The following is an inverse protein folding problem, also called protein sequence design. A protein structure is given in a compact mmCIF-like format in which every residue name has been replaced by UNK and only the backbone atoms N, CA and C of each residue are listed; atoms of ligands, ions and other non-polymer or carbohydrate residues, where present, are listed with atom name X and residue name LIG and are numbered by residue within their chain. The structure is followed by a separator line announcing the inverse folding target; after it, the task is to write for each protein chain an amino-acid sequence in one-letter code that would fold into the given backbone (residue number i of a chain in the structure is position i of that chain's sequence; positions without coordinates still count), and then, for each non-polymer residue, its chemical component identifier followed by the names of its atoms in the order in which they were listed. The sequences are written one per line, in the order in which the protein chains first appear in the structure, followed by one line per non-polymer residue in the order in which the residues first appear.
data_IF_745281746182
#
_entry.id   IF_745281746182
#
_cell.length_a   1.000
_cell.length_b   1.000
_cell.length_c   1.000
_cell.angle_alpha   90.00
_cell.angle_beta   90.00
_cell.angle_gamma   90.00
#
_symmetry.space_group_name_H-M   'P 1'
#
loop_
_entity.id
_entity.type
_entity.pdbx_description
1 polymer ?
#
# COMPACT_ATOMS: atom_id res chain seq x y z
N UNK A 1 -26.73 -45.47 -2.26
CA UNK A 1 -26.41 -46.35 -3.58
C UNK A 1 -25.00 -46.69 -2.94
N UNK A 2 -24.48 -47.65 -3.25
CA UNK A 2 -23.33 -48.43 -2.26
C UNK A 2 -22.45 -48.69 -3.58
N UNK A 3 -22.15 -47.94 -4.95
CA UNK A 3 -21.61 -48.55 -6.35
C UNK A 3 -20.63 -47.65 -6.41
N UNK A 4 -19.91 -46.60 -5.22
CA UNK A 4 -18.43 -46.51 -5.64
C UNK A 4 -17.41 -47.89 -5.07
N UNK A 5 -17.08 -48.51 -5.71
CA UNK A 5 -16.00 -49.65 -5.45
C UNK A 5 -14.58 -48.77 -5.77
N UNK A 6 -13.78 -48.50 -4.38
CA UNK A 6 -12.46 -47.72 -4.65
C UNK A 6 -11.45 -48.82 -4.97
N UNK A 7 -11.84 -50.25 -4.79
CA UNK A 7 -10.73 -51.46 -4.83
C UNK A 7 -9.90 -51.04 -6.25
N UNK A 8 -10.13 -50.38 -6.84
CA UNK A 8 -9.32 -49.55 -7.92
C UNK A 8 -8.18 -48.46 -8.02
N UNK A 9 -8.16 -47.82 -7.36
CA UNK A 9 -7.72 -46.44 -7.21
C UNK A 9 -5.96 -46.55 -7.01
N UNK A 10 -5.09 -46.39 -7.66
CA UNK A 10 -3.48 -46.52 -8.11
C UNK A 10 -2.97 -45.63 -6.72
N UNK A 11 -3.50 -45.89 -5.58
CA UNK A 11 -2.24 -45.05 -4.52
C UNK A 11 -0.98 -44.71 -5.33
N UNK A 12 -0.08 -43.76 -5.24
CA UNK A 12 1.04 -43.60 -5.13
C UNK A 12 1.64 -44.63 -3.75
N UNK A 13 2.06 -45.73 -3.95
CA UNK A 13 2.18 -46.58 -2.71
C UNK A 13 2.43 -47.70 -2.46
N UNK A 14 1.19 -47.91 -3.53
CA UNK A 14 1.02 -49.46 -3.72
C UNK A 14 0.24 -50.17 -2.82
N UNK A 15 -0.67 -49.53 -1.84
CA UNK A 15 -1.21 -50.04 -1.00
C UNK A 15 -2.99 -49.91 -1.55
N UNK A 16 -3.79 -51.13 -1.56
CA UNK A 16 -5.07 -51.32 -1.62
C UNK A 16 -5.60 -50.40 -0.68
N UNK A 17 -6.02 -49.43 -1.05
CA UNK A 17 -7.21 -49.12 0.46
C UNK A 17 -8.46 -49.76 0.19
N UNK A 18 -9.11 -51.44 0.93
CA UNK A 18 -10.04 -52.11 0.26
C UNK A 18 -10.93 -51.41 1.18
N UNK A 19 -11.19 -50.29 1.53
CA UNK A 19 -12.27 -49.86 2.69
C UNK A 19 -13.45 -49.41 2.37
N UNK A 20 -14.01 -48.79 0.90
CA UNK A 20 -14.71 -48.12 0.48
C UNK A 20 -15.95 -48.95 0.51
N UNK A 21 -15.71 -50.31 0.19
CA UNK A 21 -16.71 -51.18 -0.25
C UNK A 21 -18.11 -51.08 0.17
N UNK A 22 -18.32 -50.50 1.28
CA UNK A 22 -19.62 -50.48 1.90
C UNK A 22 -20.24 -49.23 2.62
N UNK A 23 -19.85 -48.28 2.29
CA UNK A 23 -20.31 -47.28 2.96
C UNK A 23 -21.24 -46.14 2.33
N UNK A 24 -21.74 -45.49 2.57
CA UNK A 24 -22.91 -44.19 1.67
C UNK A 24 -22.25 -42.94 1.30
N UNK A 25 -22.46 -43.18 -0.12
CA UNK A 25 -21.74 -42.39 -1.14
C UNK A 25 -22.44 -41.34 -1.01
N UNK A 26 -21.88 -39.60 -1.20
CA UNK A 26 -22.57 -38.58 -1.33
C UNK A 26 -22.06 -37.99 -2.42
N UNK A 27 -22.71 -37.65 -3.61
CA UNK A 27 -22.51 -37.15 -4.95
C UNK A 27 -23.03 -36.01 -5.05
N UNK A 28 -22.62 -34.90 -4.74
CA UNK A 28 -22.66 -33.49 -5.26
C UNK A 28 -22.07 -32.68 -6.74
N UNK A 29 -22.98 -32.40 -7.90
CA UNK A 29 -22.82 -32.15 -9.28
C UNK A 29 -22.54 -30.33 -9.06
N UNK A 30 -20.90 -29.99 -9.26
CA UNK A 30 -21.16 -28.76 -9.48
C UNK A 30 -20.61 -28.13 -11.04
N UNK A 31 -21.43 -27.24 -11.18
CA UNK A 31 -21.09 -26.65 -12.74
C UNK A 31 -20.86 -24.99 -12.46
N UNK A 32 -19.33 -24.80 -12.91
CA UNK A 32 -18.55 -23.99 -12.82
C UNK A 32 -18.74 -23.04 -14.10
N UNK A 33 -19.41 -21.47 -14.59
CA UNK A 33 -19.78 -20.78 -15.51
C UNK A 33 -18.11 -20.12 -15.94
N UNK A 34 -17.18 -20.18 -15.51
CA UNK A 34 -15.86 -19.56 -15.39
C UNK A 34 -15.16 -20.26 -14.24
N UNK A 35 -13.88 -20.10 -14.66
CA UNK A 35 -12.87 -20.28 -13.61
C UNK A 35 -13.22 -19.87 -12.22
N UNK A 36 -12.65 -21.25 -11.19
CA UNK A 36 -12.53 -20.35 -9.59
C UNK A 36 -12.15 -21.65 -8.64
N UNK A 37 -11.77 -21.07 -8.22
CA UNK A 37 -10.73 -21.47 -7.01
C UNK A 37 -12.17 -21.78 -6.09
N UNK A 38 -12.05 -23.04 -5.40
CA UNK A 38 -13.47 -23.77 -4.90
C UNK A 38 -12.65 -24.51 -3.61
N UNK A 39 -13.38 -24.42 -2.49
CA UNK A 39 -13.15 -25.56 -1.39
C UNK A 39 -14.33 -26.59 -1.45
N UNK A 40 -14.27 -27.59 -0.70
CA UNK A 40 -14.78 -28.61 0.06
C UNK A 40 -14.39 -29.35 1.00
N UNK A 41 -15.41 -29.00 2.06
CA UNK A 41 -14.98 -29.61 3.34
C UNK A 41 -15.86 -30.29 4.40
N UNK A 42 -15.29 -31.66 5.07
CA UNK A 42 -16.61 -32.29 5.50
C UNK A 42 -16.61 -31.76 7.28
N UNK A 43 -15.37 -30.53 7.51
CA UNK A 43 -15.12 -29.95 8.66
C UNK A 43 -16.43 -29.40 9.69
N UNK A 44 -17.12 -30.48 9.99
CA UNK A 44 -18.47 -29.88 10.67
C UNK A 44 -18.61 -30.62 12.11
N UNK A 45 -19.33 -30.10 13.18
CA UNK A 45 -19.49 -30.41 14.14
C UNK A 45 -20.34 -31.74 14.69
N UNK A 46 -21.44 -31.98 12.94
CA UNK A 46 -22.07 -32.69 12.63
C UNK A 46 -21.99 -34.06 11.85
N UNK A 47 -20.47 -33.86 11.30
CA UNK A 47 -20.04 -34.80 10.89
C UNK A 47 -19.20 -35.28 12.00
N UNK A 48 -19.90 -37.16 11.57
CA UNK A 48 -19.57 -38.40 12.45
C UNK A 48 -18.99 -39.45 12.05
N UNK A 49 -18.29 -39.53 10.88
CA UNK A 49 -17.87 -40.76 10.49
C UNK A 49 -16.27 -39.87 9.81
N UNK A 50 -15.75 -40.95 9.91
CA UNK A 50 -14.49 -41.43 8.70
C UNK A 50 -14.79 -40.87 7.30
N UNK A 51 -14.61 -39.93 6.56
CA UNK A 51 -14.98 -39.45 5.02
C UNK A 51 -13.73 -39.02 4.33
N UNK A 52 -13.29 -39.35 3.27
CA UNK A 52 -12.97 -39.23 1.89
C UNK A 52 -13.21 -37.99 1.10
N UNK A 53 -12.56 -37.11 0.23
CA UNK A 53 -13.38 -36.53 -0.75
C UNK A 53 -12.63 -36.71 -1.87
N UNK A 54 -13.18 -37.45 -3.26
CA UNK A 54 -12.79 -37.34 -4.04
C UNK A 54 -13.20 -36.46 -5.34
N UNK A 55 -12.71 -35.82 -5.78
CA UNK A 55 -13.28 -34.75 -7.09
C UNK A 55 -12.92 -35.27 -8.50
N UNK A 56 -13.88 -35.33 -9.29
CA UNK A 56 -13.84 -35.49 -10.70
C UNK A 56 -14.26 -34.76 -11.98
N UNK A 57 -13.77 -35.07 -13.08
CA UNK A 57 -14.79 -34.63 -13.90
C UNK A 57 -15.46 -35.44 -14.79
N UNK A 58 -16.45 -35.10 -15.89
CA UNK A 58 -17.46 -35.32 -17.06
C UNK A 58 -18.26 -36.53 -16.00
N UNK A 59 -17.64 -38.03 -15.79
CA UNK A 59 -18.83 -38.72 -16.08
C UNK A 59 -18.29 -39.63 -14.57
N UNK A 60 -17.81 -39.05 -13.56
CA UNK A 60 -16.99 -39.73 -12.38
C UNK A 60 -16.51 -41.57 -12.67
N UNK A 61 -15.90 -41.25 -14.11
CA UNK A 61 -14.97 -42.45 -13.98
C UNK A 61 -13.65 -42.60 -13.10
N UNK A 62 -13.21 -43.66 -13.39
CA UNK A 62 -11.83 -44.03 -12.31
C UNK A 62 -10.66 -42.87 -13.27
N UNK A 63 -11.46 -42.95 -14.88
CA UNK A 63 -10.27 -41.97 -15.27
C UNK A 63 -10.20 -40.60 -15.45
N UNK A 64 -10.85 -40.15 -14.57
CA UNK A 64 -12.13 -38.71 -14.92
C UNK A 64 -11.61 -38.14 -13.42
N UNK A 65 -10.81 -38.64 -12.27
CA UNK A 65 -10.56 -37.74 -11.05
C UNK A 65 -9.39 -37.25 -11.03
N UNK A 66 -9.40 -35.67 -10.02
CA UNK A 66 -8.52 -35.06 -10.46
C UNK A 66 -7.51 -34.59 -9.01
N UNK A 67 -8.48 -34.92 -8.25
CA UNK A 67 -8.36 -34.66 -6.69
C UNK A 67 -8.79 -35.77 -5.68
N UNK A 68 -7.93 -36.14 -4.71
CA UNK A 68 -8.01 -37.27 -3.72
C UNK A 68 -7.42 -36.99 -2.27
N UNK A 69 -8.81 -36.51 -1.19
CA UNK A 69 -8.06 -36.39 0.51
C UNK A 69 -8.40 -37.55 1.15
N UNK A 70 -7.66 -37.85 2.14
CA UNK A 70 -8.59 -39.08 3.26
C UNK A 70 -9.29 -38.51 4.30
N UNK A 71 -8.29 -38.02 5.22
CA UNK A 71 -7.90 -37.26 6.19
C UNK A 71 -7.23 -35.59 6.26
N UNK A 72 -8.21 -34.55 7.11
CA UNK A 72 -7.73 -33.64 7.16
C UNK A 72 -6.21 -33.18 7.33
N UNK A 73 -5.62 -34.22 7.83
CA UNK A 73 -3.95 -34.58 8.02
C UNK A 73 -3.12 -35.02 6.83
N UNK A 74 -3.84 -36.04 6.00
CA UNK A 74 -3.20 -36.67 4.64
C UNK A 74 -3.18 -35.40 3.47
N UNK A 75 -2.18 -35.62 2.86
CA UNK A 75 -2.14 -34.60 1.67
C UNK A 75 -2.96 -34.83 0.91
N UNK A 76 -3.46 -34.10 -0.41
CA UNK A 76 -3.93 -34.03 -1.45
C UNK A 76 -3.49 -34.86 -2.34
N UNK A 77 -3.76 -35.52 -2.94
CA UNK A 77 -3.61 -36.71 -4.02
C UNK A 77 -3.67 -36.83 -5.58
N UNK A 78 -2.91 -36.13 -6.31
CA UNK A 78 -3.16 -36.07 -8.17
C UNK A 78 -2.92 -37.01 -8.77
N UNK A 79 -3.57 -37.32 -10.11
CA UNK A 79 -3.75 -38.27 -11.24
C UNK A 79 -1.96 -38.73 -10.77
N UNK A 80 -1.01 -37.11 -10.95
CA UNK A 80 0.24 -37.57 -11.65
C UNK A 80 1.33 -38.31 -10.63
N UNK A 81 0.32 -38.64 -9.42
CA UNK A 81 1.07 -38.77 -7.98
C UNK A 81 1.76 -37.90 -7.50
N UNK A 82 1.60 -36.87 -7.81
CA UNK A 82 1.91 -35.41 -6.89
C UNK A 82 1.03 -35.45 -5.59
N UNK A 83 1.68 -34.62 -4.74
CA UNK A 83 0.69 -34.97 -3.33
C UNK A 83 0.94 -32.94 -2.63
N UNK A 84 0.01 -32.53 -2.53
CA UNK A 84 0.38 -31.23 -1.71
C UNK A 84 -0.55 -31.50 -0.35
N UNK A 85 0.50 -30.90 1.12
CA UNK A 85 -0.01 -31.09 2.24
C UNK A 85 -0.03 -29.33 2.42
N UNK A 86 -1.74 -29.54 2.94
CA UNK A 86 -2.17 -28.15 3.15
C UNK A 86 -1.87 -27.68 4.76
N UNK A 87 -1.59 -27.34 5.11
CA UNK A 87 -1.37 -26.71 6.94
C UNK A 87 -2.73 -26.04 7.44
N UNK A 88 -4.03 -26.52 7.10
CA UNK A 88 -5.33 -25.81 7.46
C UNK A 88 -6.05 -27.28 7.63
N UNK A 89 -5.89 -27.67 9.23
CA UNK A 89 -6.72 -28.74 9.66
C UNK A 89 -7.78 -28.60 10.40
N UNK A 90 -8.69 -29.76 10.22
CA UNK A 90 -9.94 -29.17 10.83
C UNK A 90 -9.83 -29.14 12.24
N UNK A 91 -9.64 -27.62 12.86
CA UNK A 91 -9.09 -27.73 13.94
C UNK A 91 -10.18 -28.02 15.18
N UNK A 92 -9.11 -27.96 16.68
CA UNK A 92 -10.09 -28.68 18.26
C UNK A 92 -10.89 -27.29 18.34
N UNK A 93 -12.10 -28.64 18.17
CA UNK A 93 -13.88 -27.94 18.91
C UNK A 93 -14.52 -29.53 18.27
N UNK A 94 -13.77 -29.99 17.23
CA UNK A 94 -14.56 -31.36 16.43
C UNK A 94 -13.71 -32.36 17.23
N UNK A 95 -14.37 -32.89 18.60
CA UNK A 95 -13.64 -34.27 19.04
C UNK A 95 -13.09 -34.94 17.94
N UNK A 96 -12.96 -35.47 16.62
CA UNK A 96 -12.61 -36.27 16.05
C UNK A 96 -11.74 -35.70 14.61
N UNK A 97 -11.01 -34.78 14.76
CA UNK A 97 -10.53 -33.64 13.93
C UNK A 97 -9.50 -34.89 12.66
N UNK A 98 -8.93 -36.01 12.81
CA UNK A 98 -8.30 -36.34 12.33
C UNK A 98 -8.80 -37.34 10.64
N UNK A 99 -10.61 -37.42 11.15
CA UNK A 99 -11.56 -38.31 10.18
C UNK A 99 -12.23 -37.71 9.45
N UNK A 100 -11.43 -35.92 8.99
CA UNK A 100 -12.37 -35.19 7.90
C UNK A 100 -11.59 -34.87 7.03
N UNK A 101 -11.97 -35.29 6.01
CA UNK A 101 -11.72 -34.51 4.77
C UNK A 101 -11.82 -33.42 4.87
N UNK A 102 -10.42 -32.32 4.76
CA UNK A 102 -10.41 -31.10 3.92
C UNK A 102 -10.03 -30.51 2.81
N UNK A 103 -10.52 -30.52 1.80
CA UNK A 103 -9.99 -30.37 0.33
C UNK A 103 -10.28 -28.28 0.05
N UNK A 104 -9.12 -27.52 0.39
CA UNK A 104 -8.87 -26.58 -0.06
C UNK A 104 -7.76 -26.48 -0.86
N UNK A 105 -8.06 -26.90 -2.38
CA UNK A 105 -7.13 -26.51 -2.91
C UNK A 105 -6.60 -25.20 -4.17
N UNK A 106 -6.02 -24.50 -3.68
CA UNK A 106 -5.08 -23.24 -4.15
C UNK A 106 -5.08 -23.22 -5.98
N UNK A 107 -5.53 -24.27 -6.31
CA UNK A 107 -5.65 -24.23 -7.88
C UNK A 107 -7.03 -23.76 -8.27
N UNK A 108 -6.86 -23.04 -9.48
CA UNK A 108 -8.22 -22.90 -10.33
C UNK A 108 -8.53 -24.12 -11.35
N UNK A 109 -10.14 -24.19 -10.99
CA UNK A 109 -10.89 -25.37 -12.01
C UNK A 109 -11.41 -24.23 -12.66
N UNK A 110 -10.96 -25.07 -14.11
CA UNK A 110 -11.53 -24.18 -15.02
C UNK A 110 -12.93 -24.52 -15.17
N UNK A 111 -13.80 -24.09 -16.09
CA UNK A 111 -15.03 -23.67 -16.19
C UNK A 111 -15.68 -25.27 -16.67
N UNK A 112 -16.76 -25.93 -16.39
CA UNK A 112 -16.66 -27.15 -16.32
C UNK A 112 -17.84 -27.76 -15.76
N UNK A 113 -18.18 -28.90 -15.48
CA UNK A 113 -18.89 -29.97 -14.95
C UNK A 113 -17.93 -31.00 -13.89
N UNK A 114 -18.28 -30.54 -12.54
CA UNK A 114 -17.56 -31.15 -11.62
C UNK A 114 -18.18 -32.44 -10.81
N UNK A 115 -18.09 -33.26 -10.52
CA UNK A 115 -18.15 -34.10 -9.31
C UNK A 115 -17.48 -34.45 -8.49
N UNK A 116 -18.12 -34.22 -7.18
CA UNK A 116 -17.96 -34.28 -5.38
C UNK A 116 -17.84 -35.25 -4.75
N UNK A 117 -17.46 -36.47 -4.83
CA UNK A 117 -17.75 -37.52 -4.21
C UNK A 117 -17.40 -37.65 -2.68
N UNK A 118 -18.29 -37.49 -2.15
CA UNK A 118 -17.90 -37.58 -0.22
C UNK A 118 -18.05 -39.46 0.20
N UNK A 119 -17.07 -39.64 0.99
CA UNK A 119 -17.67 -40.94 0.72
C UNK A 119 -17.32 -41.56 1.93
N UNK A 120 -17.44 -42.55 3.10
CA UNK A 120 -17.48 -43.05 4.39
C UNK A 120 -16.71 -44.11 4.23
N UNK A 121 -15.14 -43.86 4.54
CA UNK A 121 -14.14 -45.03 4.49
C UNK A 121 -14.59 -46.32 5.26
N UNK A 122 -15.20 -45.99 6.74
CA UNK A 122 -15.11 -47.43 7.72
C UNK A 122 -15.92 -48.52 7.47
N UNK A 123 -16.51 -48.24 6.41
CA UNK A 123 -17.47 -49.59 5.40
C UNK A 123 -18.38 -50.66 6.66
N UNK A 124 -18.60 -49.32 7.63
CA UNK A 124 -19.38 -50.21 8.70
C UNK A 124 -20.90 -49.53 8.19
N UNK A 125 -21.93 -49.90 7.95
CA UNK A 125 -23.52 -49.18 8.29
C UNK A 125 -23.70 -48.87 9.28
N UNK A 126 -23.02 -47.50 9.37
CA UNK A 126 -23.42 -46.83 11.13
C UNK A 126 -24.41 -45.77 10.87
N UNK A 127 -25.01 -45.58 11.88
CA UNK A 127 -25.99 -44.22 11.51
C UNK A 127 -25.49 -42.97 12.03
N UNK A 128 -24.46 -42.87 11.19
CA UNK A 128 -23.43 -41.38 11.23
C UNK A 128 -24.19 -40.64 9.83
N UNK A 129 -23.67 -39.44 10.35
CA UNK A 129 -24.02 -38.30 9.43
C UNK A 129 -22.88 -37.32 8.85
N UNK A 130 -22.90 -36.86 7.26
CA UNK A 130 -21.75 -35.83 7.04
C UNK A 130 -22.63 -34.84 6.66
N UNK A 131 -21.78 -33.94 7.22
CA UNK A 131 -21.77 -32.28 6.34
C UNK A 131 -21.16 -31.91 5.20
N UNK A 132 -21.22 -31.47 4.50
CA UNK A 132 -20.42 -30.91 3.34
C UNK A 132 -20.43 -29.32 3.34
N UNK A 133 -19.66 -28.74 3.30
CA UNK A 133 -19.44 -27.55 2.59
C UNK A 133 -18.31 -27.15 1.10
N UNK A 134 -19.14 -26.05 0.81
CA UNK A 134 -18.41 -26.37 -0.67
C UNK A 134 -18.93 -24.87 -1.20
N UNK A 135 -17.71 -24.14 -1.47
CA UNK A 135 -18.23 -22.69 -2.34
C UNK A 135 -16.60 -22.16 -2.97
N UNK A 136 -16.72 -20.98 -2.70
CA UNK A 136 -15.48 -20.17 -3.19
C UNK A 136 -14.19 -20.01 -2.58
N UNK A 137 -13.29 -20.24 -2.79
CA UNK A 137 -12.54 -20.06 -1.51
C UNK A 137 -12.43 -18.73 -1.21
N UNK A 138 -11.80 -17.88 -0.18
CA UNK A 138 -11.59 -16.50 0.20
C UNK A 138 -10.24 -16.05 -0.25
N UNK A 139 -10.63 -15.13 -1.54
CA UNK A 139 -9.18 -14.39 -2.08
C UNK A 139 -9.15 -12.69 -1.87
N UNK A 140 -7.90 -12.43 -1.45
CA UNK A 140 -7.78 -10.91 -2.52
C UNK A 140 -8.13 -10.32 -3.53
N UNK A 141 -8.99 -9.90 -4.16
CA UNK A 141 -9.36 -9.80 -5.44
C UNK A 141 -8.01 -8.42 -5.98
N UNK A 142 -7.79 -7.39 -5.21
CA UNK A 142 -6.75 -6.51 -5.42
C UNK A 142 -6.40 -5.52 -4.11
N UNK A 143 -5.49 -4.94 -4.51
CA UNK A 143 -4.75 -3.58 -3.59
C UNK A 143 -4.59 -2.51 -3.89
N UNK A 144 -4.81 -1.25 -3.10
CA UNK A 144 -4.46 0.05 -3.61
C UNK A 144 -3.55 0.54 -2.67
N UNK A 145 -2.15 1.25 -3.04
CA UNK A 145 -1.61 1.91 -2.07
C UNK A 145 -1.84 3.20 -2.27
N UNK A 146 -1.75 3.71 -0.64
CA UNK A 146 -2.18 5.48 -0.62
C UNK A 146 -0.67 6.06 -1.46
N UNK A 147 -1.11 7.32 -2.02
CA UNK A 147 0.20 7.82 -2.97
C UNK A 147 1.71 8.37 -1.96
N UNK A 148 1.30 8.26 -0.93
CA UNK A 148 1.91 8.61 0.11
C UNK A 148 2.58 7.55 1.51
N UNK A 149 2.10 6.43 1.01
CA UNK A 149 2.50 5.05 1.32
C UNK A 149 2.05 4.98 2.89
N UNK A 150 0.82 5.59 3.53
CA UNK A 150 0.40 5.92 4.80
C UNK A 150 -0.79 4.71 4.99
N UNK A 151 -1.47 3.99 3.76
CA UNK A 151 -1.70 2.92 3.84
C UNK A 151 -2.06 2.22 2.75
N UNK A 152 -2.81 0.91 2.76
CA UNK A 152 -3.42 0.12 1.87
C UNK A 152 -4.35 -0.59 2.05
N UNK A 153 -5.62 -0.25 0.98
CA UNK A 153 -7.05 -0.57 0.81
C UNK A 153 -6.54 -2.51 0.12
N UNK A 154 -7.28 -3.65 0.98
CA UNK A 154 -7.56 -4.45 0.93
C UNK A 154 -8.82 -4.79 0.16
N UNK A 155 -9.10 -5.16 -0.89
CA UNK A 155 -10.35 -5.79 -1.65
C UNK A 155 -10.15 -7.31 -1.82
N UNK A 156 -11.24 -8.18 -0.56
CA UNK A 156 -11.44 -9.24 -0.52
C UNK A 156 -12.67 -9.75 -1.10
N UNK A 157 -12.60 -10.75 -1.53
CA UNK A 157 -13.63 -11.70 -2.53
C UNK A 157 -15.49 -11.54 -1.80
N UNK A 158 -14.85 -11.30 -0.42
CA UNK A 158 -16.17 -11.48 0.49
C UNK A 158 -15.70 -11.35 1.57
N UNK A 159 -17.06 -10.63 2.48
CA UNK A 159 -16.51 -10.27 3.94
C UNK A 159 -15.78 -11.03 4.81
N UNK A 160 -14.70 -10.24 5.72
CA UNK A 160 -14.04 -11.21 5.96
C UNK A 160 -13.99 -11.10 7.45
N UNK A 161 -13.33 -11.82 8.67
CA UNK A 161 -13.80 -11.79 10.29
C UNK A 161 -12.29 -12.62 10.43
N UNK A 162 -12.09 -12.09 11.93
CA UNK A 162 -11.05 -12.29 13.05
C UNK A 162 -11.29 -12.80 13.49
N UNK A 163 -10.58 -13.13 14.72
CA UNK A 163 -11.05 -14.60 15.94
C UNK A 163 -10.71 -15.98 15.26
N UNK A 164 -11.05 -16.66 16.56
CA UNK A 164 -10.98 -18.42 16.46
C UNK A 164 -11.40 -18.87 15.29
N UNK A 165 -11.66 -19.99 14.80
CA UNK A 165 -12.37 -20.66 13.57
C UNK A 165 -13.58 -21.39 14.40
N UNK A 166 -14.01 -21.40 15.46
CA UNK A 166 -14.88 -21.90 15.72
C UNK A 166 -15.98 -20.95 16.15
N UNK A 167 -15.73 -19.43 16.57
CA UNK A 167 -16.45 -18.62 16.93
C UNK A 167 -16.92 -17.82 15.74
N UNK A 168 -16.38 -17.67 14.30
CA UNK A 168 -16.19 -17.06 13.19
C UNK A 168 -17.62 -18.43 12.85
N UNK A 169 -17.26 -19.29 12.67
CA UNK A 169 -18.12 -20.60 12.07
C UNK A 169 -19.57 -20.78 12.74
N UNK A 170 -19.36 -20.44 13.85
CA UNK A 170 -20.42 -20.10 15.00
C UNK A 170 -21.43 -18.83 14.79
N UNK A 171 -21.16 -17.85 14.04
CA UNK A 171 -21.75 -16.55 13.65
C UNK A 171 -21.13 -15.38 14.70
N UNK A 172 -19.72 -15.76 15.07
CA UNK A 172 -19.29 -14.88 16.34
C UNK A 172 -18.00 -14.20 16.16
N UNK A 173 -17.80 -13.94 14.71
CA UNK A 173 -16.35 -13.50 14.27
C UNK A 173 -16.53 -12.05 14.16
N UNK A 174 -15.50 -11.74 14.80
CA UNK A 174 -15.42 -10.34 15.09
C UNK A 174 -14.27 -9.97 14.01
N UNK A 175 -14.18 -8.11 14.37
CA UNK A 175 -12.95 -7.53 13.48
C UNK A 175 -11.54 -7.96 13.26
N UNK A 176 -11.24 -7.81 11.87
CA UNK A 176 -9.52 -8.45 12.06
C UNK A 176 -8.97 -7.12 13.09
N UNK A 177 -7.89 -7.81 13.21
CA UNK A 177 -7.10 -6.67 14.38
C UNK A 177 -5.89 -6.80 13.50
N UNK A 178 -4.77 -6.21 14.23
CA UNK A 178 -3.50 -5.76 13.43
C UNK A 178 -2.52 -7.04 13.85
N UNK A 179 -2.81 -7.98 14.81
CA UNK A 179 -2.11 -9.12 14.66
C UNK A 179 -2.59 -10.34 14.03
N UNK A 180 -3.45 -10.30 13.01
CA UNK A 180 -3.93 -11.22 11.93
C UNK A 180 -3.49 -11.05 10.66
N UNK A 181 -2.18 -9.91 10.73
CA UNK A 181 -1.34 -9.39 9.25
C UNK A 181 0.07 -9.64 9.81
N UNK A 182 1.08 -10.26 8.83
CA UNK A 182 2.22 -10.13 9.04
C UNK A 182 2.60 -9.35 7.72
N UNK A 183 3.55 -8.20 8.15
CA UNK A 183 4.51 -7.10 6.64
C UNK A 183 5.53 -7.46 6.98
N UNK A 184 6.17 -7.27 5.49
CA UNK A 184 7.57 -7.50 5.21
C UNK A 184 7.45 -6.54 4.15
N UNK A 185 8.76 -5.64 4.33
CA UNK A 185 9.09 -4.72 3.57
C UNK A 185 10.54 -5.27 2.93
N UNK A 186 11.12 -5.41 1.25
CA UNK A 186 12.04 -5.17 0.71
C UNK A 186 12.52 -4.00 0.43
N UNK A 187 13.84 -3.67 0.65
CA UNK A 187 14.29 -3.02 -0.10
C UNK A 187 14.02 -2.12 -1.59
N UNK A 188 14.50 -3.83 -2.41
CA UNK A 188 14.49 -3.51 -3.46
C UNK A 188 15.67 -2.10 -4.22
N UNK A 189 16.17 -1.79 -3.81
CA UNK A 189 16.82 -0.61 -3.95
C UNK A 189 16.43 0.80 -3.25
N UNK A 190 15.29 0.86 -2.80
CA UNK A 190 14.58 2.38 -1.97
C UNK A 190 15.47 1.99 -1.01
N UNK A 191 14.78 3.08 -0.05
CA UNK A 191 15.48 3.58 1.18
C UNK A 191 14.68 2.58 2.55
N UNK A 192 13.28 2.54 2.46
CA UNK A 192 12.65 1.63 3.41
C UNK A 192 13.09 0.34 3.99
N UNK A 193 12.78 0.06 4.68
CA UNK A 193 13.25 -1.43 5.25
C UNK A 193 12.23 -2.26 6.57
N UNK A 194 11.40 -1.47 6.52
CA UNK A 194 10.56 -1.57 7.81
C UNK A 194 9.28 -1.27 7.81
N UNK A 195 8.40 -2.01 8.15
CA UNK A 195 7.20 -1.33 7.86
C UNK A 195 6.46 -1.39 9.33
N UNK A 196 5.64 -0.34 9.50
CA UNK A 196 4.59 -0.80 11.30
C UNK A 196 3.17 -0.83 10.98
N UNK A 197 2.66 -1.74 10.81
CA UNK A 197 0.72 -2.02 11.26
C UNK A 197 0.18 -1.14 12.45
N UNK A 198 0.11 -0.10 12.05
CA UNK A 198 -0.68 0.61 13.28
C UNK A 198 -1.95 0.61 13.73
N UNK A 199 -2.73 0.29 12.68
CA UNK A 199 -4.15 0.30 12.82
C UNK A 199 -4.81 -0.86 11.71
N UNK A 200 -6.13 -0.80 11.99
CA UNK A 200 -7.01 -1.54 10.47
C UNK A 200 -8.35 -0.79 10.76
N UNK A 201 -8.88 -0.36 9.30
CA UNK A 201 -10.23 0.09 9.45
C UNK A 201 -11.01 -0.06 8.22
N UNK A 202 -12.19 0.05 8.09
CA UNK A 202 -13.37 -0.12 6.86
C UNK A 202 -13.33 1.11 6.32
N UNK A 203 -13.06 1.09 5.07
CA UNK A 203 -13.55 1.88 3.92
C UNK A 203 -14.33 2.96 4.02
N UNK A 204 -15.04 3.23 5.39
CA UNK A 204 -15.56 4.42 5.76
C UNK A 204 -14.99 4.97 6.89
N UNK A 205 -13.38 4.74 7.50
CA UNK A 205 -12.79 4.97 8.16
C UNK A 205 -13.29 4.56 10.13
N UNK A 206 -14.45 3.49 10.03
CA UNK A 206 -15.00 2.75 11.04
C UNK A 206 -13.84 1.69 11.58
N UNK A 207 -13.79 1.61 13.17
CA UNK A 207 -13.60 -0.02 13.21
C UNK A 207 -13.83 -1.13 12.50
N UNK A 208 -13.50 -1.89 12.41
CA UNK A 208 -13.31 -3.68 11.95
C UNK A 208 -14.77 -3.91 12.93
N UNK A 209 -15.69 -4.89 12.25
CA UNK A 209 -17.18 -5.42 13.24
C UNK A 209 -16.94 -6.83 12.68
N UNK A 210 -16.28 -7.44 11.86
CA UNK A 210 -15.84 -8.59 10.90
C UNK A 210 -17.11 -8.16 9.58
N UNK A 211 -16.91 -8.53 8.39
CA UNK A 211 -17.75 -9.00 7.47
C UNK A 211 -17.56 -8.06 6.51
N UNK A 212 -16.71 -7.18 6.64
CA UNK A 212 -16.05 -6.06 5.83
C UNK A 212 -15.83 -6.50 4.33
N UNK A 213 -15.95 -6.16 3.26
CA UNK A 213 -15.11 -6.31 2.11
C UNK A 213 -13.42 -5.73 1.61
N UNK A 214 -13.61 -4.82 2.12
CA UNK A 214 -12.43 -3.75 2.08
C UNK A 214 -11.78 -3.26 3.63
N UNK A 215 -10.93 -3.78 3.53
CA UNK A 215 -9.71 -3.33 5.27
C UNK A 215 -9.06 -2.56 4.60
N UNK A 216 -8.76 -1.54 5.35
CA UNK A 216 -7.53 -0.21 4.58
C UNK A 216 -6.76 -0.76 6.20
N UNK A 217 -5.55 -0.68 5.69
CA UNK A 217 -4.51 -0.99 6.66
C UNK A 217 -3.76 0.18 6.94
N UNK A 218 -3.41 0.94 7.96
CA UNK A 218 -2.54 2.17 8.42
C UNK A 218 -1.35 1.63 8.69
N UNK A 219 -0.59 2.41 7.91
CA UNK A 219 1.12 1.79 8.19
C UNK A 219 1.58 2.87 8.05
N UNK A 220 2.58 2.93 8.98
CA UNK A 220 4.08 4.02 9.16
C UNK A 220 5.36 3.30 9.10
N UNK A 221 6.13 4.05 8.25
CA UNK A 221 7.51 3.73 7.66
C UNK A 221 8.60 4.22 8.39
N UNK A 222 9.55 3.66 9.23
CA UNK A 222 10.45 4.46 10.32
C UNK A 222 11.29 5.62 9.32
N UNK A 223 11.74 4.73 7.85
CA UNK A 223 12.37 5.38 6.84
C UNK A 223 11.19 5.30 5.32
N UNK A 224 10.77 6.88 5.40
CA UNK A 224 9.52 6.89 3.71
C UNK A 224 10.24 6.45 2.74
N UNK A 225 9.45 5.12 2.42
CA UNK A 225 9.60 4.78 0.77
C UNK A 225 10.43 5.59 0.25
N UNK A 226 11.04 5.29 -0.97
CA UNK A 226 11.65 6.44 -2.22
C UNK A 226 11.07 5.39 -3.36
N UNK A 227 9.73 4.95 -3.26
CA UNK A 227 9.38 4.31 -4.59
C UNK A 227 9.30 2.94 -5.03
N UNK A 228 11.05 2.22 -4.75
CA UNK A 228 11.21 1.46 -5.22
C UNK A 228 11.51 -0.55 -4.32
N UNK A 229 10.85 -0.09 -3.32
CA UNK A 229 10.54 -1.23 -2.56
C UNK A 229 9.49 -2.06 -2.91
N UNK A 230 9.20 -3.20 -2.75
CA UNK A 230 8.01 -4.04 -2.25
C UNK A 230 7.68 -4.26 -0.87
N UNK A 231 6.46 -4.40 -0.77
CA UNK A 231 5.64 -4.51 0.67
C UNK A 231 5.13 -6.03 0.42
N UNK A 232 5.26 -6.45 1.18
CA UNK A 232 4.29 -7.87 1.13
C UNK A 232 3.48 -8.27 2.28
N UNK A 233 2.15 -7.89 2.43
CA UNK A 233 1.10 -8.55 3.23
C UNK A 233 0.42 -9.44 3.31
N UNK A 234 0.31 -10.17 3.87
CA UNK A 234 -0.49 -11.74 4.06
C UNK A 234 -0.98 -12.02 6.00
N UNK A 235 -1.49 -12.98 5.62
CA UNK A 235 -2.04 -13.44 7.13
C UNK A 235 -1.02 -13.77 7.91
N UNK A 236 -1.45 -13.36 9.23
CA UNK A 236 -0.20 -13.77 9.93
C UNK A 236 -0.03 -15.34 10.10
N UNK A 237 -1.11 -16.12 10.09
CA UNK A 237 -1.81 -17.76 9.66
C UNK A 237 -2.49 -18.11 8.96
N UNK A 238 -2.68 -19.40 9.08
CA UNK A 238 -3.40 -19.75 8.20
C UNK A 238 -5.15 -19.91 8.55
N UNK A 239 -4.73 -19.74 10.02
CA UNK A 239 -6.19 -19.10 11.17
C UNK A 239 -6.52 -17.65 11.51
N UNK A 240 -5.75 -17.06 10.95
CA UNK A 240 -5.86 -15.35 11.21
C UNK A 240 -7.24 -14.50 10.94
N UNK A 241 -7.67 -15.39 8.96
CA UNK A 241 -7.96 -14.34 8.19
C UNK A 241 -9.09 -15.54 7.95
N UNK A 242 -10.55 -14.92 8.31
CA UNK A 242 -11.60 -16.33 7.77
C UNK A 242 -13.18 -15.48 6.73
N UNK A 243 -13.38 -16.04 6.13
CA UNK A 243 -15.06 -16.00 5.42
C UNK A 243 -15.85 -16.33 6.39
N UNK A 244 -17.25 -16.14 6.25
CA UNK A 244 -18.92 -15.74 7.18
C UNK A 244 -18.31 -17.61 7.82
N UNK A 245 -18.13 -18.50 6.97
CA UNK A 245 -18.54 -20.12 7.78
C UNK A 245 -16.94 -20.62 7.74
N UNK A 246 -15.96 -19.67 8.33
CA UNK A 246 -14.73 -20.23 8.71
C UNK A 246 -13.75 -20.79 7.52
N UNK A 247 -14.14 -20.49 6.16
CA UNK A 247 -12.71 -20.78 5.26
C UNK A 247 -11.53 -19.90 5.33
N UNK A 248 -10.31 -20.07 5.35
CA UNK A 248 -9.56 -19.29 6.01
C UNK A 248 -9.01 -18.65 4.35
N UNK A 249 -8.24 -17.46 4.53
CA UNK A 249 -7.37 -17.10 3.31
C UNK A 249 -6.56 -17.74 3.52
N UNK A 250 -6.20 -18.58 2.48
CA UNK A 250 -4.85 -19.49 2.11
C UNK A 250 -3.61 -18.93 1.57
N UNK A 251 -3.39 -17.78 1.26
CA UNK A 251 -2.52 -16.98 0.70
C UNK A 251 -1.74 -16.72 2.17
N UNK A 252 -0.72 -17.54 2.69
CA UNK A 252 0.05 -17.10 3.43
C UNK A 252 1.54 -16.25 3.05
N UNK A 253 1.51 -16.82 1.46
CA UNK A 253 3.20 -16.01 1.36
C UNK A 253 2.74 -15.02 1.32
N UNK A 254 1.57 -14.00 1.18
CA UNK A 254 1.20 -12.89 1.53
C UNK A 254 1.07 -12.15 0.20
N UNK A 255 0.63 -11.25 -0.56
CA UNK A 255 0.28 -9.88 -1.74
C UNK A 255 1.35 -9.20 -1.84
N UNK A 256 2.35 -9.41 -2.84
CA UNK A 256 3.13 -8.34 -3.32
C UNK A 256 2.69 -7.51 -4.14
N UNK A 257 3.25 -5.85 -3.30
CA UNK A 257 3.12 -4.88 -3.98
C UNK A 257 3.99 -4.18 -3.95
N UNK A 258 4.17 -3.45 -5.16
CA UNK A 258 5.58 -2.13 -5.69
C UNK A 258 4.71 -0.60 -4.78
N UNK A 259 5.87 -0.48 -4.13
CA UNK A 259 5.10 0.51 -3.71
C UNK A 259 5.71 1.67 -4.80
N UNK A 260 4.92 2.18 -5.39
CA UNK A 260 5.40 3.53 -6.27
C UNK A 260 5.29 5.02 -5.93
N UNK A 261 5.89 5.89 -5.88
CA UNK A 261 5.69 7.08 -5.66
C UNK A 261 5.02 7.90 -6.52
N UNK A 262 3.80 8.37 -6.48
CA UNK A 262 2.74 9.02 -7.52
C UNK A 262 3.05 10.42 -6.98
N UNK A 263 3.61 11.13 -5.58
CA UNK A 263 3.07 12.71 -5.02
C UNK A 263 4.41 13.79 -5.83
N UNK A 264 3.73 14.65 -6.20
CA UNK A 264 5.15 15.68 -6.73
C UNK A 264 5.71 16.56 -5.60
N UNK A 265 6.77 16.79 -5.70
CA UNK A 265 7.71 17.23 -4.79
C UNK A 265 7.19 18.72 -4.29
N UNK A 266 6.71 19.02 -3.32
CA UNK A 266 6.23 20.35 -2.23
C UNK A 266 7.51 21.50 -1.93
N UNK A 267 7.29 23.02 -1.94
CA UNK A 267 7.76 23.35 -0.95
C UNK A 267 7.61 23.89 0.39
N UNK A 268 7.96 23.23 1.71
CA UNK A 268 7.50 23.27 2.95
C UNK A 268 8.37 24.15 3.57
N UNK A 269 9.45 25.06 2.99
CA UNK A 269 9.55 26.16 3.71
C UNK A 269 10.66 26.93 2.81
N UNK A 270 10.42 28.28 3.06
CA UNK A 270 11.21 29.60 2.42
C UNK A 270 11.87 30.40 3.53
N UNK A 271 12.71 30.72 2.91
CA UNK A 271 13.47 31.94 3.83
C UNK A 271 14.34 32.87 2.75
N UNK A 272 13.90 33.98 2.80
CA UNK A 272 12.47 34.84 3.04
C UNK A 272 11.29 33.99 2.76
N UNK A 273 10.54 34.16 3.77
CA UNK A 273 8.82 34.14 3.58
C UNK A 273 7.99 34.64 2.29
N UNK A 274 7.13 34.47 1.73
CA UNK A 274 6.87 35.03 0.30
C UNK A 274 5.77 35.87 1.12
N UNK A 275 5.94 37.33 1.04
CA UNK A 275 5.56 38.57 0.64
C UNK A 275 6.41 39.51 1.98
N UNK A 276 7.44 39.09 2.10
CA UNK A 276 7.95 39.37 3.49
C UNK A 276 8.69 40.60 3.00
N UNK A 277 8.59 41.66 4.11
CA UNK A 277 9.44 43.08 3.64
C UNK A 277 10.95 43.27 4.65
N UNK A 278 11.32 44.18 4.41
CA UNK A 278 12.41 44.52 4.89
C UNK A 278 13.69 43.51 4.84
N UNK A 279 13.44 42.71 3.71
CA UNK A 279 15.12 41.49 3.60
C UNK A 279 16.46 42.36 3.65
N UNK A 280 16.86 42.01 4.40
CA UNK A 280 18.74 42.64 3.96
C UNK A 280 18.86 42.06 2.53
N UNK A 281 19.22 43.05 1.86
CA UNK A 281 19.93 42.88 0.84
C UNK A 281 21.28 41.93 0.35
N UNK A 282 21.71 41.95 1.54
CA UNK A 282 22.55 40.49 1.47
C UNK A 282 22.42 39.46 1.71
N UNK A 283 21.16 38.98 1.47
CA UNK A 283 20.87 37.42 2.66
C UNK A 283 20.73 36.72 1.91
N UNK A 284 21.00 35.38 1.55
CA UNK A 284 20.53 34.37 0.53
C UNK A 284 18.80 33.86 0.47
N UNK A 285 18.50 33.05 -0.29
CA UNK A 285 17.46 32.63 -0.12
C UNK A 285 17.13 30.90 0.29
N UNK A 286 16.65 30.36 1.28
CA UNK A 286 16.41 28.98 1.16
C UNK A 286 15.56 28.98 0.94
N UNK A 287 15.29 27.26 0.32
CA UNK A 287 13.78 26.60 -0.08
C UNK A 287 14.03 25.27 0.45
N UNK A 288 13.20 25.02 1.26
CA UNK A 288 13.19 23.42 1.40
C UNK A 288 11.71 22.63 0.79
N UNK A 289 12.32 21.64 0.28
CA UNK A 289 11.38 21.15 -0.01
C UNK A 289 10.91 19.60 0.26
N UNK A 290 9.78 19.05 0.13
CA UNK A 290 9.25 17.70 1.14
C UNK A 290 10.29 16.72 1.01
N UNK A 291 10.90 16.35 -0.47
CA UNK A 291 11.84 14.90 -0.43
C UNK A 291 12.50 15.38 -1.87
N UNK A 292 13.80 14.93 -1.80
CA UNK A 292 14.84 15.01 -3.00
C UNK A 292 14.08 15.05 -4.19
N UNK A 293 15.02 16.35 -4.63
CA UNK A 293 14.01 17.33 -6.54
C UNK A 293 15.79 16.77 -6.93
N UNK A 294 15.34 16.68 -8.75
CA UNK A 294 15.97 16.63 -9.45
C UNK A 294 15.84 17.42 -10.82
N UNK A 295 16.75 18.10 -11.46
CA UNK A 295 16.46 18.73 -13.16
C UNK A 295 15.87 17.11 -13.75
N UNK A 296 14.35 17.86 -14.03
CA UNK A 296 13.87 16.62 -15.19
C UNK A 296 14.41 16.50 -16.58
N UNK A 297 15.13 17.69 -17.16
CA UNK A 297 15.34 17.44 -18.49
C UNK A 297 16.94 16.60 -18.61
N UNK A 298 17.48 16.12 -18.08
CA UNK A 298 18.22 15.42 -17.60
C UNK A 298 18.43 14.54 -16.70
N UNK A 299 17.47 14.16 -15.53
CA UNK A 299 17.43 13.60 -14.38
C UNK A 299 18.88 13.81 -13.21
N UNK A 300 19.55 15.02 -13.57
CA UNK A 300 20.86 15.10 -12.98
C UNK A 300 20.52 16.06 -11.97
N UNK A 301 21.22 15.74 -10.68
CA UNK A 301 21.20 16.49 -9.58
C UNK A 301 21.45 17.97 -10.10
N UNK A 302 20.49 18.92 -9.05
CA UNK A 302 20.68 20.32 -9.39
C UNK A 302 22.12 20.91 -8.66
N UNK A 303 22.91 21.89 -9.44
CA UNK A 303 24.01 21.97 -9.35
C UNK A 303 23.91 23.66 -9.86
N UNK A 304 25.20 24.09 -9.54
CA UNK A 304 25.47 25.70 -10.07
C UNK A 304 25.43 25.60 -12.10
N UNK A 305 25.57 24.47 -12.46
CA UNK A 305 25.76 24.42 -13.89
C UNK A 305 24.25 24.36 -14.54
N UNK A 306 23.67 23.87 -13.92
CA UNK A 306 21.90 23.29 -14.48
C UNK A 306 20.73 24.48 -13.77
N UNK A 307 21.58 25.06 -12.75
CA UNK A 307 20.19 25.80 -12.11
C UNK A 307 19.49 26.96 -12.17
N UNK A 308 19.72 27.11 -13.84
CA UNK A 308 19.00 28.40 -14.34
C UNK A 308 17.89 27.41 -15.31
N UNK A 309 18.03 25.93 -15.27
CA UNK A 309 17.54 25.14 -15.79
C UNK A 309 15.69 24.71 -14.50
N UNK A 310 16.05 25.17 -13.67
CA UNK A 310 15.23 24.80 -12.63
C UNK A 310 14.84 26.43 -12.11
N UNK A 311 15.39 27.13 -11.55
CA UNK A 311 15.46 28.75 -10.76
C UNK A 311 15.95 29.75 -11.64
N UNK A 312 14.86 30.86 -11.57
CA UNK A 312 15.06 31.75 -12.32
C UNK A 312 14.84 33.69 -11.10
N UNK A 313 16.33 33.80 -10.83
CA UNK A 313 15.88 35.10 -10.14
C UNK A 313 16.09 36.40 -10.60
N UNK A 314 15.02 37.27 -10.43
CA UNK A 314 14.92 38.82 -11.12
C UNK A 314 14.08 39.66 -10.17
N UNK A 315 14.11 40.78 -10.62
CA UNK A 315 13.32 41.96 -9.77
C UNK A 315 12.30 42.18 -10.66
N UNK A 316 10.98 42.01 -9.86
CA UNK A 316 9.72 41.43 -9.80
C UNK A 316 9.35 42.60 -11.26
N UNK A 317 9.51 43.89 -11.17
CA UNK A 317 8.73 44.83 -11.83
C UNK A 317 9.69 45.20 -13.42
N UNK A 318 10.94 45.40 -13.12
CA UNK A 318 11.53 45.38 -14.64
C UNK A 318 11.98 44.18 -14.97
N UNK A 319 11.81 42.92 -14.59
CA UNK A 319 12.24 41.57 -15.26
C UNK A 319 13.53 41.59 -15.37
N UNK A 320 14.53 42.22 -14.63
CA UNK A 320 16.05 42.17 -15.03
C UNK A 320 16.38 40.96 -14.41
N UNK A 321 17.31 39.48 -14.91
CA UNK A 321 17.57 38.63 -14.69
C UNK A 321 19.29 39.04 -13.25
N UNK A 322 18.61 38.72 -12.28
CA UNK A 322 19.85 38.93 -11.21
C UNK A 322 20.56 37.08 -11.12
N UNK A 323 21.89 37.18 -11.48
CA UNK A 323 22.90 36.32 -10.77
C UNK A 323 22.94 35.95 -10.03
N UNK A 324 23.23 34.51 -9.63
CA UNK A 324 23.03 33.19 -8.48
C UNK A 324 23.78 32.19 -8.57
N UNK A 325 24.50 31.90 -7.59
CA UNK A 325 24.87 30.48 -7.35
C UNK A 325 24.35 29.28 -6.18
N UNK A 326 23.68 28.48 -6.43
CA UNK A 326 22.80 27.63 -5.25
C UNK A 326 23.73 26.79 -4.54
N UNK A 327 23.71 25.92 -3.95
CA UNK A 327 24.37 25.03 -3.25
C UNK A 327 22.72 23.90 -2.41
N UNK A 328 23.49 22.77 -2.17
CA UNK A 328 22.00 21.78 -1.79
C UNK A 328 23.45 20.60 -1.40
N UNK A 329 23.40 20.11 -0.20
CA UNK A 329 23.95 18.78 -0.05
C UNK A 329 23.45 17.75 -0.20
N UNK A 330 21.89 17.45 0.14
CA UNK A 330 20.94 16.46 0.12
C UNK A 330 20.09 16.41 -0.88
N UNK A 331 19.79 17.05 -1.93
CA UNK A 331 18.63 17.55 -2.94
C UNK A 331 17.18 18.18 -2.19
N UNK A 332 17.44 18.02 -1.06
CA UNK A 332 15.88 18.63 -0.47
C UNK A 332 16.02 20.18 -0.30
N UNK A 333 16.98 20.83 0.74
CA UNK A 333 17.22 22.30 1.04
C UNK A 333 18.15 22.28 -0.19
N UNK A 334 17.89 23.74 -0.80
CA UNK A 334 18.74 24.22 -1.63
C UNK A 334 18.59 26.17 -0.71
N UNK A 335 20.06 26.50 -0.95
CA UNK A 335 20.50 27.83 -0.69
C UNK A 335 21.06 28.16 -2.52
N UNK A 336 20.05 29.49 -2.34
CA UNK A 336 19.87 30.74 -4.01
C UNK A 336 20.63 31.75 -3.17
N UNK A 337 22.17 31.47 -3.64
CA UNK A 337 22.88 32.70 -2.85
C UNK A 337 23.00 34.09 -4.20
N UNK A 338 22.94 34.98 -3.88
CA UNK A 338 22.66 36.05 -5.16
C UNK A 338 24.23 36.14 -5.34
N UNK A 339 24.94 36.40 -6.77
CA UNK A 339 26.19 37.05 -7.10
C UNK A 339 26.21 38.25 -6.64
N UNK A 340 25.74 38.99 -5.82
CA UNK A 340 25.94 40.35 -5.38
C UNK A 340 24.99 40.85 -4.15
N UNK A 341 25.09 41.78 -3.22
CA UNK A 341 23.76 42.43 -3.32
C UNK A 341 22.40 42.72 -3.78
N UNK A 342 21.43 41.91 -3.69
CA UNK A 342 20.27 42.58 -4.08
C UNK A 342 19.62 43.83 -4.28
N UNK A 343 19.31 44.00 -5.31
CA UNK A 343 19.23 46.10 -5.57
C UNK A 343 17.92 46.48 -4.19
N UNK A 344 18.62 47.45 -3.28
CA UNK A 344 17.68 47.72 -2.47
C UNK A 344 16.04 48.62 -2.50
N UNK A 345 15.29 48.03 -1.35
CA UNK A 345 13.92 48.68 -2.03
C UNK A 345 13.24 48.23 -3.21
N UNK A 346 13.55 47.24 -3.39
CA UNK A 346 12.97 46.00 -4.43
C UNK A 346 12.33 44.91 -4.25
N UNK A 347 11.76 44.58 -5.11
CA UNK A 347 10.49 43.23 -5.31
C UNK A 347 11.23 42.86 -5.88
N UNK A 348 11.86 41.75 -5.19
CA UNK A 348 12.48 40.27 -5.98
C UNK A 348 11.47 39.32 -5.99
N UNK A 349 11.47 38.38 -7.19
CA UNK A 349 11.20 37.44 -7.66
C UNK A 349 11.83 36.49 -8.10
N UNK A 350 11.78 35.21 -6.77
CA UNK A 350 12.19 33.68 -7.67
C UNK A 350 11.29 33.00 -8.45
N UNK A 351 11.17 32.37 -9.51
CA UNK A 351 10.45 31.53 -10.05
C UNK A 351 11.10 29.92 -9.93
N UNK A 352 10.08 29.26 -9.64
CA UNK A 352 10.92 27.70 -9.42
C UNK A 352 9.89 26.83 -10.34
N UNK A 353 10.77 26.21 -11.09
CA UNK A 353 10.12 25.68 -12.51
C UNK A 353 9.44 24.45 -12.85
N UNK A 354 8.67 24.22 -13.63
CA UNK A 354 8.25 23.14 -13.92
C UNK A 354 9.01 21.96 -14.02
N UNK A 355 10.52 22.45 -14.64
CA UNK A 355 11.37 21.65 -15.21
C UNK A 355 12.36 20.89 -13.56
N UNK A 356 11.51 21.17 -12.69
CA UNK A 356 11.63 20.12 -11.30
C UNK A 356 11.21 18.93 -11.09
N UNK A 357 11.92 17.84 -10.82
CA UNK A 357 10.83 17.03 -10.61
C UNK A 357 11.71 15.62 -9.21
N UNK A 358 10.97 14.79 -8.66
CA UNK A 358 11.31 14.09 -7.38
C UNK A 358 12.66 12.85 -8.14
N UNK A 359 12.63 12.31 -7.43
CA UNK A 359 13.20 10.58 -7.95
C UNK A 359 12.75 9.56 -8.98
N UNK A 360 11.43 9.73 -8.72
CA UNK A 360 10.21 9.11 -9.21
C UNK A 360 9.48 9.48 -10.37
N UNK A 361 10.31 10.32 -11.16
CA UNK A 361 9.37 11.33 -12.14
C UNK A 361 8.21 12.02 -12.14
N UNK A 362 7.84 12.28 -10.96
CA UNK A 362 6.57 13.24 -10.14
C UNK A 362 7.14 14.64 -10.61
N UNK A 363 6.92 15.64 -11.51
CA UNK A 363 6.78 17.00 -11.55
C UNK A 363 6.76 18.13 -10.79
N UNK A 364 7.57 18.79 -9.79
CA UNK A 364 6.87 19.62 -9.28
C UNK A 364 6.57 20.62 -10.32
N UNK A 365 5.08 21.59 -9.67
CA UNK A 365 4.51 22.39 -10.34
C UNK A 365 4.83 23.63 -9.85
N UNK A 366 5.13 24.55 -10.87
CA UNK A 366 5.59 25.87 -11.08
C UNK A 366 5.03 26.79 -10.03
N UNK A 367 6.15 27.65 -9.35
CA UNK A 367 5.83 28.69 -8.18
C UNK A 367 6.79 29.61 -8.10
N UNK A 368 5.83 30.63 -6.92
CA UNK A 368 6.97 31.78 -7.33
C UNK A 368 7.15 32.32 -5.70
N UNK A 369 8.00 32.84 -5.35
CA UNK A 369 8.91 33.19 -4.10
C UNK A 369 8.74 35.36 -4.47
N UNK A 370 7.92 35.81 -3.71
CA UNK A 370 8.24 37.02 -3.65
C UNK A 370 8.56 37.83 -2.58
N UNK A 371 9.86 38.75 -2.29
CA UNK A 371 10.01 39.40 -1.09
C UNK A 371 10.25 40.75 -1.59
N UNK A 372 10.42 41.77 -0.55
CA UNK A 372 10.95 43.49 -0.80
C UNK A 372 12.10 43.59 0.05
N UNK A 373 13.19 44.12 -0.74
CA UNK A 373 14.57 44.10 0.04
C UNK A 373 14.52 45.48 0.93
N UNK A 374 14.84 45.57 1.97
CA UNK A 374 15.17 46.66 2.63
C UNK A 374 16.04 47.75 1.71
N UNK A 375 15.94 48.77 1.98
CA UNK A 375 16.35 50.16 2.24
C UNK A 375 17.74 50.18 3.04
N UNK A 376 18.57 50.14 3.00
CA UNK A 376 19.99 50.14 3.77
C UNK A 376 20.73 51.17 3.66
N UNK A 377 20.36 52.41 2.82
CA UNK A 377 20.72 53.10 2.11
C UNK A 377 21.36 54.25 2.65
N UNK A 378 21.70 55.17 4.01
CA UNK A 378 21.12 56.30 4.58
C UNK A 378 21.08 57.76 3.23
N UNK A 379 20.20 57.86 3.92
CA UNK A 379 19.76 59.57 2.68
C UNK A 379 21.25 60.24 2.67
N UNK A 380 21.03 61.17 1.73
CA UNK A 380 22.67 62.00 1.76
C UNK A 380 22.06 63.74 0.98
N UNK A 381 22.87 64.18 1.70
CA UNK A 381 22.41 65.54 0.98
C UNK A 381 22.55 65.51 -0.48
N UNK A 382 21.41 65.80 -1.84
CA UNK A 382 21.90 65.90 -3.15
C UNK A 382 22.20 67.79 -3.53
N UNK A 383 21.50 68.45 -2.75
CA UNK A 383 22.04 69.63 -3.34
C UNK A 383 21.43 70.65 -1.78
N UNK A 384 22.04 71.64 -1.94
CA UNK A 384 21.46 72.80 -0.81
C UNK A 384 21.88 74.13 -1.96
N UNK A 385 20.43 75.30 -1.47
CA UNK A 385 20.35 76.41 -2.26
C UNK A 385 19.77 77.47 -0.97
N UNK A 386 19.82 78.76 -1.04
CA UNK A 386 19.78 79.75 -0.10
C UNK A 386 18.78 80.88 -1.12
N UNK A 387 17.72 81.16 -0.16
CA UNK A 387 16.92 81.57 -0.87
C UNK A 387 17.36 83.09 -1.67
N UNK A 388 16.76 83.44 -2.32
CA UNK A 388 16.84 85.00 -3.22
C UNK A 388 17.18 85.89 -2.35
N UNK A 389 16.07 86.17 -1.00
CA UNK A 389 16.31 86.68 -0.09
C UNK A 389 17.23 86.53 1.23
N UNK A 390 17.64 85.31 1.78
CA UNK A 390 18.30 84.77 2.46
C UNK A 390 17.33 84.70 3.87
N UNK A 391 15.74 84.75 3.09
CA UNK A 391 15.54 83.72 4.71
C UNK A 391 15.39 82.43 4.86
N UNK A 392 15.34 81.87 3.54
CA UNK A 392 15.99 80.06 4.42
C UNK A 392 16.71 79.59 2.95
N UNK A 393 17.18 78.27 3.69
CA UNK A 393 18.30 77.63 3.02
C UNK A 393 16.90 76.11 2.34
N UNK A 394 17.28 75.25 1.42
CA UNK A 394 16.54 74.48 0.87
C UNK A 394 17.45 73.36 0.36
N UNK A 395 17.08 72.06 1.32
CA UNK A 395 18.11 71.10 0.99
C UNK A 395 17.32 69.88 0.40
N UNK A 396 18.10 69.46 -0.10
CA UNK A 396 17.11 68.26 -1.38
C UNK A 396 18.33 66.75 -0.99
N UNK A 397 17.21 66.12 -0.70
CA UNK A 397 17.88 64.56 -0.64
C UNK A 397 17.79 63.88 -1.53
N UNK A 398 18.57 63.10 -1.72
CA UNK A 398 18.51 61.88 -2.78
C UNK A 398 17.24 61.21 -3.22
N UNK A 399 16.93 60.86 -1.30
CA UNK A 399 15.50 60.47 -0.68
C UNK A 399 14.78 60.64 0.33
N UNK A 400 13.52 60.15 0.56
CA UNK A 400 12.09 60.44 1.55
C UNK A 400 13.62 60.45 2.94
N UNK A 401 13.17 61.46 3.57
CA UNK A 401 14.09 62.30 4.98
C UNK A 401 12.64 62.00 6.04
N UNK A 402 12.72 61.24 7.11
CA UNK A 402 12.00 61.60 8.07
C UNK A 402 12.50 61.47 9.38
N UNK A 403 11.59 62.48 10.48
CA UNK A 403 12.28 62.41 12.29
C UNK A 403 12.34 61.44 12.50
N UNK A 404 11.60 60.20 12.65
CA UNK A 404 11.76 58.91 13.36
C UNK A 404 11.94 57.74 12.31
N UNK A 405 12.01 57.09 13.07
CA UNK A 405 12.99 55.11 12.79
C UNK A 405 11.81 54.95 11.90
N UNK A 406 10.48 54.97 12.82
CA UNK A 406 9.50 54.15 11.75
C UNK A 406 9.03 55.47 10.54
N UNK A 407 9.10 55.94 10.40
CA UNK A 407 8.17 56.82 8.72
C UNK A 407 7.76 57.22 8.71
N UNK A 408 6.92 57.52 10.37
CA UNK A 408 6.20 58.82 10.29
C UNK A 408 5.96 60.04 10.55
N UNK A 409 7.12 60.59 10.28
CA UNK A 409 7.38 61.84 10.74
C UNK A 409 8.13 62.51 9.67
N UNK A 410 7.47 62.98 8.70
CA UNK A 410 8.27 63.56 7.42
C UNK A 410 8.64 65.37 7.86
N UNK A 411 10.05 65.10 8.05
CA UNK A 411 10.50 66.15 7.78
C UNK A 411 10.19 67.73 7.41
#
# INVERSE_FOLDING_TARGET
DDDWDQSTFPFPGGGEHNNGANGADYTYKLTLSQPAIIYVTTCDALTNLDVQIGIYTDDCSDASWIFFQDDSNSPIYYPDQTTEQYEFQCISGFESAPQYANMLPRIVWDAGTYYIVVDDRAGTPGTGSVKTWMGYSLLVDSTEVAGDFSGVDYFFSEGVYGGDYADVYNGNGIGLETSDYNLDVNPNGGDANQVNLTSLEASNGASLTGGEEIVVLNLEYPITPSGGEILTVGPASVSSIFNSVGVPLLDIDGITINLVDELAPTIEFTEPVNGQTDVPSGNNITLNFSEQIRNSLDESNITNSNASDCFILEEAVSGEDLSFTITSGDQIEFVINPDGQLPEYTEIKLSILATIEDQNDNGFQFDTLRFLTADETAPQIQSSAISPINDYVSITFNEGVYDTDDGSGAI
#
